data_IF_856349556631
#
_entry.id   IF_856349556631
#
_cell.length_a   1.000
_cell.length_b   1.000
_cell.length_c   1.000
_cell.angle_alpha   90.00
_cell.angle_beta   90.00
_cell.angle_gamma   90.00
#
_symmetry.space_group_name_H-M   'P 1'
#
loop_
_entity.id
_entity.type
_entity.pdbx_description
1 polymer ?
#
# COMPACT_ATOMS: atom_id res chain seq x y z
N UNK A 1 -25.06 -21.82 1.02
CA UNK A 1 -26.63 -22.15 1.19
C UNK A 1 -27.19 -20.67 0.52
N UNK A 2 -27.02 -20.64 -0.97
CA UNK A 2 -27.11 -19.95 -1.99
C UNK A 2 -28.81 -19.42 -2.21
N UNK A 3 -29.43 -18.74 -1.66
CA UNK A 3 -31.05 -18.70 -2.44
C UNK A 3 -31.02 -18.14 -3.49
N UNK A 4 -32.03 -19.18 -4.79
CA UNK A 4 -31.50 -18.65 -6.07
C UNK A 4 -33.04 -17.46 -6.30
N UNK A 5 -32.58 -16.38 -6.83
CA UNK A 5 -32.94 -14.81 -6.88
C UNK A 5 -33.98 -15.12 -7.98
N UNK A 6 -35.21 -15.07 -7.70
CA UNK A 6 -36.47 -14.96 -8.62
C UNK A 6 -36.97 -14.43 -9.13
N UNK A 7 -36.71 -14.32 -10.15
CA UNK A 7 -36.73 -13.58 -11.63
C UNK A 7 -38.61 -13.11 -11.91
N UNK A 8 -38.78 -12.32 -11.52
CA UNK A 8 -40.47 -11.91 -11.66
C UNK A 8 -40.59 -11.81 -13.29
N UNK A 9 -40.97 -12.88 -14.07
CA UNK A 9 -41.04 -12.65 -15.48
C UNK A 9 -42.21 -11.82 -15.49
N UNK A 10 -42.66 -10.51 -16.02
CA UNK A 10 -43.46 -9.43 -16.05
C UNK A 10 -43.66 -10.17 -17.46
N UNK A 11 -45.40 -10.36 -17.26
CA UNK A 11 -45.84 -10.80 -18.97
C UNK A 11 -45.82 -9.74 -19.65
N UNK A 12 -45.42 -9.41 -20.82
CA UNK A 12 -45.79 -8.57 -21.62
C UNK A 12 -47.27 -8.42 -21.67
N UNK A 13 -47.33 -6.98 -21.70
CA UNK A 13 -48.30 -6.13 -21.92
C UNK A 13 -49.13 -6.40 -23.22
N UNK A 14 -50.55 -6.54 -22.99
CA UNK A 14 -50.90 -7.47 -24.43
C UNK A 14 -50.84 -5.97 -25.49
N UNK A 15 -51.11 -5.86 -26.59
CA UNK A 15 -50.57 -4.74 -27.37
C UNK A 15 -52.32 -4.51 -27.80
N UNK A 16 -52.32 -2.91 -27.64
CA UNK A 16 -53.91 -2.18 -27.34
C UNK A 16 -54.33 -2.52 -28.72
N UNK A 17 -55.61 -2.41 -28.44
CA UNK A 17 -55.96 -2.94 -29.87
C UNK A 17 -56.05 -1.80 -31.22
N UNK A 18 -55.74 -0.18 -31.47
CA UNK A 18 -54.96 0.29 -31.78
C UNK A 18 -53.62 -0.29 -32.67
N UNK A 19 -52.58 -1.00 -32.08
CA UNK A 19 -51.62 -1.33 -33.05
C UNK A 19 -51.47 -2.54 -33.70
N UNK A 20 -53.11 -2.99 -33.58
CA UNK A 20 -53.57 -4.17 -34.57
C UNK A 20 -54.24 -3.82 -36.11
N UNK A 21 -55.06 -2.95 -35.53
CA UNK A 21 -55.72 -1.59 -37.02
C UNK A 21 -54.39 -1.28 -37.37
N UNK A 22 -53.61 -0.74 -36.75
CA UNK A 22 -52.77 0.25 -37.57
C UNK A 22 -52.21 -1.07 -38.79
N UNK A 23 -51.40 -2.14 -37.77
CA UNK A 23 -50.84 -2.95 -38.38
C UNK A 23 -51.11 -3.78 -40.32
N UNK A 24 -52.59 -3.66 -39.79
CA UNK A 24 -53.80 -4.41 -40.57
C UNK A 24 -53.79 -3.12 -41.52
N UNK A 25 -53.65 -2.20 -41.65
CA UNK A 25 -54.06 -0.98 -42.46
C UNK A 25 -52.35 -0.71 -43.12
N UNK A 26 -51.49 -0.82 -42.48
CA UNK A 26 -50.37 -0.86 -42.99
C UNK A 26 -50.44 -2.17 -43.96
N UNK A 27 -50.66 -3.14 -43.99
CA UNK A 27 -50.21 -4.82 -44.60
C UNK A 27 -50.83 -4.58 -45.96
N UNK A 28 -52.33 -3.84 -45.54
CA UNK A 28 -53.46 -3.84 -46.88
C UNK A 28 -53.20 -2.46 -47.80
N UNK A 29 -52.21 -1.43 -47.19
CA UNK A 29 -51.63 -0.43 -48.13
C UNK A 29 -50.25 -0.69 -49.29
N UNK A 30 -49.51 -1.62 -48.87
CA UNK A 30 -48.41 -2.36 -48.97
C UNK A 30 -48.99 -3.00 -50.26
N UNK A 31 -50.32 -3.56 -49.63
CA UNK A 31 -51.04 -4.98 -50.99
C UNK A 31 -51.31 -4.07 -52.37
N UNK A 32 -51.82 -3.14 -52.30
CA UNK A 32 -52.67 -2.09 -53.26
C UNK A 32 -51.60 -1.42 -54.00
N UNK A 33 -50.07 -1.15 -53.54
CA UNK A 33 -49.21 -0.49 -54.69
C UNK A 33 -48.98 0.39 -54.58
N UNK A 34 -49.93 1.32 -53.31
CA UNK A 34 -49.57 2.46 -52.94
C UNK A 34 -48.03 2.57 -52.34
N UNK A 35 -47.70 3.30 -52.76
CA UNK A 35 -45.76 3.37 -52.31
C UNK A 35 -46.30 4.37 -50.85
N UNK A 36 -46.07 3.78 -49.45
CA UNK A 36 -45.81 4.15 -48.34
C UNK A 36 -45.67 6.08 -48.67
N UNK A 37 -46.95 6.62 -48.09
CA UNK A 37 -46.48 8.28 -48.23
C UNK A 37 -44.82 8.65 -47.76
N UNK A 38 -44.13 8.89 -48.57
CA UNK A 38 -42.52 9.22 -48.57
C UNK A 38 -42.60 10.29 -47.27
N UNK A 39 -42.45 9.27 -46.29
CA UNK A 39 -42.60 10.59 -44.68
C UNK A 39 -42.00 11.91 -45.18
N UNK A 40 -42.45 12.81 -45.07
CA UNK A 40 -42.28 14.30 -45.43
C UNK A 40 -40.89 14.41 -45.09
N UNK A 41 -40.19 14.69 -45.74
CA UNK A 41 -38.52 14.44 -45.51
C UNK A 41 -38.83 15.59 -44.15
N UNK A 42 -38.65 15.00 -43.14
CA UNK A 42 -38.93 15.51 -41.61
C UNK A 42 -37.45 16.51 -41.54
N UNK A 43 -37.89 18.08 -41.46
CA UNK A 43 -36.67 18.89 -41.97
C UNK A 43 -35.85 18.24 -41.19
N UNK A 44 -34.71 18.26 -42.04
CA UNK A 44 -32.85 17.48 -41.07
C UNK A 44 -32.96 17.88 -40.26
N UNK A 45 -32.51 17.55 -38.90
CA UNK A 45 -32.19 18.23 -37.67
C UNK A 45 -31.49 19.67 -37.94
N UNK A 46 -31.38 20.62 -38.38
CA UNK A 46 -30.82 21.68 -38.38
C UNK A 46 -29.65 21.59 -37.62
N UNK A 47 -28.13 21.56 -38.60
CA UNK A 47 -27.04 21.91 -37.99
C UNK A 47 -26.69 22.46 -37.22
N UNK A 48 -26.82 22.57 -35.84
CA UNK A 48 -26.53 23.83 -35.26
C UNK A 48 -24.93 24.66 -35.94
N UNK A 49 -25.53 25.38 -36.54
CA UNK A 49 -24.57 26.10 -36.80
C UNK A 49 -23.52 26.42 -36.01
N UNK A 50 -22.07 26.18 -35.34
CA UNK A 50 -21.35 26.67 -34.18
C UNK A 50 -20.65 28.06 -34.30
N UNK A 51 -21.57 28.67 -33.43
CA UNK A 51 -21.49 30.71 -33.59
C UNK A 51 -20.31 31.00 -33.09
N UNK A 52 -19.67 30.05 -32.93
CA UNK A 52 -18.02 29.95 -31.97
C UNK A 52 -17.81 29.68 -30.36
N UNK A 53 -16.61 29.72 -30.57
CA UNK A 53 -16.12 29.98 -28.41
C UNK A 53 -17.22 30.91 -28.11
N UNK A 54 -18.13 30.74 -26.71
CA UNK A 54 -18.84 31.61 -26.28
C UNK A 54 -18.14 30.96 -24.74
N UNK A 55 -17.51 31.74 -23.77
CA UNK A 55 -17.20 31.99 -22.45
C UNK A 55 -18.08 31.49 -22.09
N UNK A 56 -19.44 31.31 -21.61
CA UNK A 56 -20.35 31.08 -20.63
C UNK A 56 -20.49 29.74 -21.07
N UNK A 57 -20.57 29.42 -22.34
CA UNK A 57 -20.57 27.83 -22.47
C UNK A 57 -19.44 26.79 -22.11
N UNK A 58 -18.51 28.11 -22.30
CA UNK A 58 -17.16 27.07 -22.09
C UNK A 58 -16.72 27.00 -20.50
N UNK A 59 -17.36 28.28 -19.88
CA UNK A 59 -17.68 27.72 -18.49
C UNK A 59 -18.23 26.86 -18.11
N UNK A 60 -19.59 27.06 -18.52
CA UNK A 60 -20.15 25.44 -18.13
C UNK A 60 -19.98 24.08 -18.59
N UNK A 61 -19.36 23.92 -19.96
CA UNK A 61 -18.35 22.86 -20.37
C UNK A 61 -17.09 22.11 -19.41
N UNK A 62 -16.15 23.54 -19.15
CA UNK A 62 -15.40 22.98 -17.63
C UNK A 62 -15.73 22.57 -16.66
N UNK A 63 -16.82 23.40 -16.02
CA UNK A 63 -17.54 23.16 -14.89
C UNK A 63 -18.15 21.69 -14.46
N UNK A 64 -18.46 21.36 -16.31
CA UNK A 64 -19.32 19.36 -16.08
C UNK A 64 -18.14 18.61 -16.00
N UNK A 65 -17.30 19.09 -17.24
CA UNK A 65 -16.11 17.89 -16.69
C UNK A 65 -15.29 17.74 -15.58
N UNK A 66 -15.27 18.99 -14.85
CA UNK A 66 -14.95 18.75 -13.51
C UNK A 66 -15.45 17.97 -12.49
N UNK A 67 -17.05 18.40 -12.82
CA UNK A 67 -17.76 17.76 -11.51
C UNK A 67 -17.55 16.05 -11.66
N UNK A 68 -17.55 15.94 -13.44
CA UNK A 68 -17.20 14.48 -13.54
C UNK A 68 -16.06 14.09 -12.93
N UNK A 69 -15.25 14.53 -13.14
CA UNK A 69 -14.01 13.40 -13.06
C UNK A 69 -14.02 13.78 -11.18
N UNK A 70 -14.23 14.77 -10.44
CA UNK A 70 -14.71 14.99 -8.93
C UNK A 70 -15.78 13.58 -8.62
N UNK A 71 -16.93 13.65 -9.08
CA UNK A 71 -17.95 12.63 -8.11
C UNK A 71 -17.69 11.08 -8.82
N UNK A 72 -17.00 11.25 -10.21
CA UNK A 72 -17.18 9.75 -11.19
C UNK A 72 -15.92 9.18 -11.06
N UNK A 73 -14.52 9.68 -11.18
CA UNK A 73 -13.52 9.53 -11.23
C UNK A 73 -12.70 8.79 -9.86
N UNK A 74 -12.42 10.65 -8.90
CA UNK A 74 -11.87 10.57 -7.91
C UNK A 74 -12.70 10.13 -6.42
N UNK A 75 -13.94 10.00 -6.52
CA UNK A 75 -14.46 9.92 -5.03
C UNK A 75 -14.10 8.22 -5.26
N UNK A 76 -15.07 7.32 -6.29
CA UNK A 76 -15.06 5.98 -6.22
C UNK A 76 -13.77 4.86 -6.70
N UNK A 77 -12.55 6.06 -6.93
CA UNK A 77 -11.28 5.17 -7.00
C UNK A 77 -10.49 6.10 -6.00
N UNK A 78 -9.41 4.84 -6.30
CA UNK A 78 -7.99 6.11 -5.65
C UNK A 78 -7.10 7.38 -6.33
N UNK A 79 -7.14 7.85 -5.31
CA UNK A 79 -6.20 8.94 -5.46
C UNK A 79 -4.99 8.59 -6.96
N UNK A 80 -4.75 7.52 -6.68
CA UNK A 80 -3.30 7.07 -7.94
C UNK A 80 -3.81 7.02 -8.59
N UNK A 81 -4.65 5.72 -8.68
CA UNK A 81 -5.81 5.38 -9.71
C UNK A 81 -6.34 6.07 -10.56
N UNK A 82 -6.39 7.30 -10.20
CA UNK A 82 -7.41 8.45 -11.02
C UNK A 82 -6.34 9.60 -11.47
N UNK A 83 -5.67 9.88 -10.57
CA UNK A 83 -4.31 10.74 -11.12
C UNK A 83 -3.46 9.49 -12.53
N UNK A 84 -3.59 8.60 -12.71
CA UNK A 84 -2.70 7.44 -14.12
C UNK A 84 -4.09 7.30 -15.40
N UNK A 85 -5.28 7.65 -14.12
CA UNK A 85 -6.04 7.90 -15.86
C UNK A 85 -6.14 9.16 -16.13
N UNK A 86 -5.85 9.87 -15.16
CA UNK A 86 -6.60 11.44 -15.94
C UNK A 86 -4.92 11.78 -16.63
N UNK A 87 -3.70 11.05 -15.97
CA UNK A 87 -2.95 11.41 -17.31
C UNK A 87 -2.55 10.27 -18.58
N UNK A 88 -3.35 10.02 -18.40
CA UNK A 88 -3.52 9.02 -20.11
C UNK A 88 -4.42 10.08 -20.74
N UNK A 89 -5.23 10.15 -20.27
CA UNK A 89 -6.59 11.22 -20.41
C UNK A 89 -5.83 12.60 -21.59
N UNK A 90 -5.21 12.85 -20.82
CA UNK A 90 -3.92 14.19 -21.25
C UNK A 90 -3.29 14.34 -22.15
N UNK A 91 -2.95 12.64 -22.28
CA UNK A 91 -1.52 12.01 -23.50
C UNK A 91 -2.55 11.83 -24.50
N UNK A 92 -3.74 11.36 -24.33
CA UNK A 92 -4.53 11.48 -25.40
C UNK A 92 -4.87 12.72 -26.38
N UNK A 93 -5.80 13.54 -25.44
CA UNK A 93 -6.19 15.01 -25.88
C UNK A 93 -5.00 15.55 -26.59
N UNK A 94 -3.84 15.77 -26.10
CA UNK A 94 -2.88 16.22 -26.28
C UNK A 94 -2.29 15.85 -27.95
N UNK A 95 -2.01 14.84 -27.86
CA UNK A 95 -1.62 13.77 -28.95
C UNK A 95 -2.99 14.04 -30.17
N UNK A 96 -4.27 14.63 -29.98
CA UNK A 96 -5.48 14.87 -30.94
C UNK A 96 -5.15 16.41 -30.90
N UNK A 97 -4.75 17.00 -30.26
CA UNK A 97 -4.70 18.73 -30.28
C UNK A 97 -3.14 18.75 -31.60
N UNK A 98 -2.30 18.35 -30.99
CA UNK A 98 -1.04 18.36 -31.89
C UNK A 98 -1.03 18.11 -33.60
N UNK A 99 -1.34 16.68 -33.44
CA UNK A 99 -1.97 16.29 -34.66
C UNK A 99 -3.21 15.84 -35.29
N UNK A 100 -4.22 17.10 -35.60
CA UNK A 100 -5.63 17.10 -35.60
C UNK A 100 -6.12 15.91 -36.95
N UNK A 101 -5.31 16.08 -37.85
CA UNK A 101 -5.46 15.35 -39.03
C UNK A 101 -5.17 13.73 -39.19
N UNK A 102 -4.62 13.28 -37.98
CA UNK A 102 -4.10 11.52 -37.97
C UNK A 102 -5.21 11.13 -37.83
N UNK A 103 -5.82 10.34 -38.15
CA UNK A 103 -7.01 9.89 -38.21
C UNK A 103 -6.66 8.08 -36.93
N UNK A 104 -5.19 7.96 -36.26
CA UNK A 104 -4.77 7.11 -35.99
C UNK A 104 -5.30 7.43 -34.38
N UNK A 105 -5.16 8.57 -33.85
CA UNK A 105 -5.12 9.84 -32.46
C UNK A 105 -6.89 9.43 -32.55
N UNK A 106 -7.19 9.90 -33.24
CA UNK A 106 -8.99 9.84 -33.28
C UNK A 106 -9.09 8.89 -33.37
N UNK A 107 -9.19 7.38 -33.19
CA UNK A 107 -9.31 6.33 -33.08
C UNK A 107 -9.12 5.66 -31.95
N UNK A 108 -9.53 5.91 -30.84
CA UNK A 108 -9.02 4.67 -29.90
C UNK A 108 -9.78 3.26 -29.59
N UNK A 109 -9.25 2.26 -29.71
CA UNK A 109 -9.88 0.40 -29.27
C UNK A 109 -9.95 0.47 -28.06
N UNK A 110 -10.82 -0.08 -27.76
CA UNK A 110 -11.33 -0.61 -26.20
C UNK A 110 -10.17 -1.81 -25.88
N UNK A 111 -9.72 -2.43 -26.85
CA UNK A 111 -8.64 -3.25 -26.43
C UNK A 111 -7.46 -3.03 -26.67
N UNK A 112 -6.80 -1.48 -26.30
CA UNK A 112 -5.70 -1.21 -25.63
C UNK A 112 -5.98 -1.21 -24.76
N UNK A 113 -4.02 -1.78 -23.80
CA UNK A 113 -4.16 -2.34 -22.82
C UNK A 113 -3.53 -0.76 -22.06
N UNK A 114 -3.20 0.19 -22.53
CA UNK A 114 -3.16 1.77 -21.77
C UNK A 114 -4.41 2.21 -21.50
N UNK A 115 -5.37 2.29 -22.11
CA UNK A 115 -6.90 2.68 -22.47
C UNK A 115 -7.48 1.41 -21.12
N UNK A 116 -7.73 0.56 -21.86
CA UNK A 116 -8.70 -0.56 -20.88
C UNK A 116 -7.99 -0.69 -19.38
N UNK A 117 -6.87 -0.49 -19.34
CA UNK A 117 -6.35 -0.62 -17.69
C UNK A 117 -6.39 0.31 -16.82
N UNK A 118 -6.00 1.76 -17.77
CA UNK A 118 -5.60 2.96 -16.92
C UNK A 118 -7.24 3.38 -16.89
N UNK A 119 -8.08 3.45 -17.78
CA UNK A 119 -9.15 4.44 -17.81
C UNK A 119 -10.56 4.00 -18.07
N UNK A 120 -10.47 2.41 -18.33
CA UNK A 120 -11.83 1.96 -18.52
C UNK A 120 -12.16 1.04 -17.29
N UNK A 121 -10.76 0.86 -17.02
CA UNK A 121 -11.01 0.20 -15.11
C UNK A 121 -11.28 1.10 -14.35
N UNK A 122 -10.98 2.18 -14.70
CA UNK A 122 -11.52 3.37 -13.58
C UNK A 122 -13.30 3.53 -13.45
N UNK A 123 -13.97 3.68 -12.31
CA UNK A 123 -15.31 3.94 -12.65
C UNK A 123 -14.91 5.30 -13.39
N UNK A 124 -16.06 5.89 -13.75
CA UNK A 124 -16.26 7.09 -14.24
C UNK A 124 -15.50 7.34 -15.87
N UNK A 125 -14.28 6.42 -15.60
CA UNK A 125 -13.43 6.86 -16.97
C UNK A 125 -14.00 7.12 -18.22
N UNK A 126 -15.02 6.05 -18.73
CA UNK A 126 -15.91 6.17 -19.71
C UNK A 126 -16.63 7.12 -19.94
N UNK A 127 -17.26 7.65 -19.06
CA UNK A 127 -18.24 9.18 -19.01
C UNK A 127 -16.99 10.13 -19.46
N UNK A 128 -16.19 10.34 -18.43
CA UNK A 128 -15.37 11.34 -19.39
C UNK A 128 -14.77 11.14 -20.59
N UNK A 129 -14.65 10.37 -21.31
CA UNK A 129 -14.47 10.10 -22.82
C UNK A 129 -15.68 10.94 -23.95
N UNK A 130 -16.48 10.58 -23.37
CA UNK A 130 -18.00 10.64 -23.33
C UNK A 130 -18.07 12.04 -24.05
N UNK A 131 -17.34 12.70 -22.37
CA UNK A 131 -17.40 14.45 -22.33
C UNK A 131 -16.42 15.51 -22.88
N UNK A 132 -15.41 14.24 -23.32
CA UNK A 132 -14.44 15.00 -24.39
C UNK A 132 -14.89 15.13 -25.34
N UNK A 133 -16.14 14.41 -25.60
CA UNK A 133 -16.59 14.38 -27.41
C UNK A 133 -16.25 12.89 -28.21
N UNK A 134 -15.18 11.83 -27.41
CA UNK A 134 -15.62 10.25 -27.67
C UNK A 134 -17.02 9.83 -28.23
N UNK A 135 -17.13 9.19 -29.39
CA UNK A 135 -18.16 8.98 -29.57
C UNK A 135 -17.75 6.77 -29.28
N UNK A 136 -18.75 6.52 -28.90
CA UNK A 136 -18.83 4.70 -28.62
C UNK A 136 -19.19 4.23 -30.60
N UNK A 137 -18.48 4.00 -31.16
CA UNK A 137 -19.09 2.80 -32.40
C UNK A 137 -17.97 1.53 -32.14
N UNK A 138 -19.32 0.40 -32.80
CA UNK A 138 -18.44 -0.87 -32.61
C UNK A 138 -18.55 -1.79 -34.02
N UNK A 139 -17.01 -1.52 -33.93
CA UNK A 139 -16.50 -1.90 -35.63
C UNK A 139 -15.80 -3.35 -35.47
N UNK A 140 -16.18 -4.38 -36.38
CA UNK A 140 -15.67 -6.02 -35.95
C UNK A 140 -15.68 -6.40 -34.62
N UNK A 141 -17.16 -6.21 -34.78
CA UNK A 141 -17.40 -7.08 -32.90
C UNK A 141 -16.39 -6.21 -31.42
N UNK A 142 -15.32 -5.00 -31.75
CA UNK A 142 -14.73 -4.44 -30.91
C UNK A 142 -15.16 -3.22 -30.82
N UNK A 143 -15.60 -2.84 -29.70
CA UNK A 143 -16.18 -1.24 -29.32
C UNK A 143 -14.49 -0.52 -29.62
N UNK A 144 -14.93 0.91 -30.38
CA UNK A 144 -14.16 1.62 -30.56
C UNK A 144 -14.34 2.96 -30.09
N UNK A 145 -13.37 3.80 -29.43
CA UNK A 145 -14.21 5.42 -29.31
C UNK A 145 -13.46 5.76 -30.23
N UNK A 146 -14.20 6.83 -31.14
CA UNK A 146 -14.18 8.00 -32.44
C UNK A 146 -14.16 8.87 -32.25
N UNK A 147 -13.40 9.99 -32.29
CA UNK A 147 -13.62 11.15 -32.57
C UNK A 147 -13.75 12.20 -33.94
N UNK A 148 -15.18 12.57 -34.00
CA UNK A 148 -14.70 13.02 -35.81
C UNK A 148 -14.75 14.19 -35.11
N UNK A 149 -13.67 14.74 -36.20
CA UNK A 149 -13.28 16.09 -36.28
C UNK A 149 -14.33 17.29 -36.35
N UNK A 150 -14.87 17.78 -35.77
CA UNK A 150 -15.46 19.33 -35.98
C UNK A 150 -15.05 20.49 -35.21
N UNK A 151 -15.16 21.66 -35.58
CA UNK A 151 -14.57 22.97 -34.55
C UNK A 151 -15.25 23.11 -33.61
N UNK A 152 -16.81 22.17 -33.11
CA UNK A 152 -16.96 22.77 -32.10
C UNK A 152 -16.26 21.25 -30.98
N UNK A 153 -16.48 20.02 -31.34
CA UNK A 153 -15.50 18.79 -31.07
C UNK A 153 -14.30 19.31 -30.45
N UNK A 154 -13.39 19.90 -31.00
CA UNK A 154 -12.15 19.72 -30.95
C UNK A 154 -12.21 21.20 -29.88
N UNK A 155 -12.81 21.67 -30.01
CA UNK A 155 -13.12 23.07 -28.75
C UNK A 155 -13.30 22.77 -27.53
N UNK A 156 -14.34 21.94 -27.32
CA UNK A 156 -14.79 20.56 -26.44
C UNK A 156 -13.00 19.99 -25.95
N UNK A 157 -12.64 19.41 -26.71
CA UNK A 157 -11.88 18.24 -26.66
C UNK A 157 -10.87 19.89 -25.75
N UNK A 158 -10.27 20.84 -26.22
CA UNK A 158 -9.37 21.73 -25.79
C UNK A 158 -9.55 22.42 -24.29
N UNK A 159 -10.97 22.59 -24.03
CA UNK A 159 -11.49 22.75 -22.47
C UNK A 159 -11.13 21.69 -21.72
N UNK A 160 -11.60 20.36 -22.56
CA UNK A 160 -11.46 19.53 -21.48
C UNK A 160 -10.12 18.75 -21.17
N UNK A 161 -8.66 18.99 -21.50
CA UNK A 161 -7.43 18.57 -22.08
C UNK A 161 -7.03 20.07 -20.92
N UNK A 162 -7.06 21.49 -20.74
CA UNK A 162 -6.92 22.42 -19.72
C UNK A 162 -7.59 22.27 -18.51
N UNK A 163 -8.98 21.76 -18.06
CA UNK A 163 -9.15 20.52 -16.98
C UNK A 163 -8.24 19.74 -16.92
N UNK A 164 -7.80 18.90 -17.67
CA UNK A 164 -7.30 17.50 -17.00
C UNK A 164 -5.90 17.72 -16.49
N UNK A 165 -5.48 18.86 -17.24
CA UNK A 165 -3.95 19.19 -16.71
C UNK A 165 -3.79 19.86 -15.29
N UNK A 166 -4.63 21.31 -15.44
CA UNK A 166 -5.07 21.60 -13.69
C UNK A 166 -5.25 20.36 -12.86
N UNK A 167 -6.32 19.44 -13.07
CA UNK A 167 -6.60 18.50 -11.71
C UNK A 167 -5.42 17.51 -11.94
N UNK A 168 -4.74 16.81 -12.72
CA UNK A 168 -3.95 15.99 -13.29
C UNK A 168 -2.69 16.55 -11.87
N UNK A 169 -1.77 17.92 -11.72
CA UNK A 169 -1.34 18.34 -11.07
C UNK A 169 -1.37 18.45 -9.36
N UNK A 170 -3.03 18.34 -9.29
CA UNK A 170 -3.68 18.53 -7.78
C UNK A 170 -3.99 16.96 -7.37
N UNK A 171 -4.13 15.77 -8.46
CA UNK A 171 -4.22 14.33 -8.12
C UNK A 171 -2.75 14.12 -7.82
N UNK A 172 -2.14 14.42 -8.44
CA UNK A 172 -1.00 14.10 -7.92
C UNK A 172 0.17 14.91 -7.21
N UNK A 173 -0.29 15.64 -6.63
CA UNK A 173 0.57 15.97 -5.35
C UNK A 173 -0.43 15.24 -4.24
N UNK A 174 -1.39 14.66 -4.39
CA UNK A 174 -2.38 13.93 -3.02
C UNK A 174 -2.22 12.93 -3.09
N UNK A 175 -1.32 12.44 -4.02
CA UNK A 175 -1.09 10.99 -4.43
C UNK A 175 0.12 10.77 -3.71
N UNK A 176 0.68 11.70 -4.12
CA UNK A 176 2.57 12.08 -3.38
C UNK A 176 2.33 11.63 -2.03
N UNK A 177 1.71 13.16 -1.32
CA UNK A 177 1.55 13.36 -0.25
C UNK A 177 1.06 12.73 0.96
N UNK A 178 -0.12 11.34 0.65
CA UNK A 178 -0.33 10.40 0.92
C UNK A 178 0.40 8.85 1.35
N UNK A 179 1.66 8.99 0.15
CA UNK A 179 2.73 8.03 0.15
C UNK A 179 3.31 8.26 0.95
N UNK A 180 4.13 9.62 0.55
CA UNK A 180 5.10 10.03 2.32
C UNK A 180 4.46 10.23 3.60
N UNK A 181 3.06 10.58 3.60
CA UNK A 181 3.05 10.44 5.23
C UNK A 181 2.73 8.96 5.97
N UNK A 182 2.44 8.30 4.84
CA UNK A 182 2.78 6.83 5.94
C UNK A 182 3.70 6.40 5.22
N UNK A 183 4.74 6.79 4.77
CA UNK A 183 6.67 6.23 4.77
C UNK A 183 7.30 6.98 6.04
N UNK A 184 6.48 8.42 5.93
CA UNK A 184 7.58 8.44 7.29
C UNK A 184 6.72 8.51 8.68
N UNK A 185 5.26 7.86 8.48
CA UNK A 185 5.09 7.23 9.92
C UNK A 185 5.61 6.02 10.52
N UNK A 186 5.57 5.39 9.26
CA UNK A 186 6.23 4.13 9.07
C UNK A 186 7.61 4.10 9.41
N UNK A 187 8.52 5.17 9.31
CA UNK A 187 10.22 5.48 9.23
C UNK A 187 9.82 5.72 10.55
N UNK A 188 9.08 6.75 11.33
CA UNK A 188 9.23 7.11 12.74
C UNK A 188 9.19 5.98 13.78
N UNK A 189 8.24 5.00 13.21
CA UNK A 189 7.58 3.82 14.29
C UNK A 189 8.89 2.91 14.05
N UNK A 190 9.69 2.70 13.25
CA UNK A 190 11.10 1.60 12.98
C UNK A 190 11.69 2.29 13.60
N UNK A 191 12.13 3.94 13.68
CA UNK A 191 13.51 4.30 14.46
C UNK A 191 12.47 3.96 16.27
N UNK A 192 11.98 4.24 16.46
CA UNK A 192 11.32 3.97 17.79
C UNK A 192 11.33 2.52 18.25
N UNK A 193 11.03 2.05 17.20
CA UNK A 193 11.41 0.52 17.24
C UNK A 193 12.89 -0.07 17.48
N UNK A 194 13.45 0.69 16.83
CA UNK A 194 15.08 0.28 16.80
C UNK A 194 15.72 1.07 18.12
N UNK A 195 15.61 2.36 18.19
CA UNK A 195 15.55 2.65 19.73
C UNK A 195 15.62 1.93 20.85
N UNK A 196 14.06 1.51 21.13
CA UNK A 196 13.89 0.97 22.33
C UNK A 196 14.73 -0.54 21.82
N UNK A 197 14.75 -1.41 21.06
CA UNK A 197 15.91 -2.24 21.08
C UNK A 197 17.34 -2.61 21.14
N UNK A 198 17.86 -0.73 21.11
CA UNK A 198 19.43 -0.79 20.90
C UNK A 198 19.37 -0.48 22.84
N UNK A 199 18.09 0.06 23.08
CA UNK A 199 18.51 0.36 24.70
C UNK A 199 18.38 -1.47 25.66
N UNK A 200 17.83 -2.30 24.90
CA UNK A 200 17.39 -3.44 25.56
C UNK A 200 18.73 -3.62 25.48
N UNK A 201 19.25 -4.07 24.36
CA UNK A 201 20.56 -4.71 24.28
C UNK A 201 21.93 -3.79 25.21
N UNK A 202 22.17 -3.13 25.29
CA UNK A 202 22.76 -1.65 26.13
C UNK A 202 22.74 -2.28 27.11
N UNK A 203 20.96 -2.28 27.55
CA UNK A 203 20.82 -3.23 28.98
C UNK A 203 21.28 -4.30 29.42
N UNK A 204 20.99 -5.52 28.42
CA UNK A 204 21.57 -6.30 28.57
C UNK A 204 23.40 -6.55 28.36
N UNK A 205 24.13 -5.69 27.81
CA UNK A 205 25.21 -5.74 27.94
C UNK A 205 26.12 -5.29 28.89
N UNK A 206 25.47 -4.09 30.10
CA UNK A 206 25.64 -3.62 31.37
C UNK A 206 25.28 -4.86 32.40
N UNK A 207 24.36 -5.94 31.82
CA UNK A 207 23.76 -7.21 32.64
C UNK A 207 25.12 -8.10 33.46
N UNK A 208 25.40 -8.50 31.22
CA UNK A 208 26.14 -9.28 31.47
C UNK A 208 27.98 -8.79 31.91
N UNK A 209 28.16 -7.40 31.76
CA UNK A 209 29.87 -6.87 32.82
C UNK A 209 29.23 -7.12 34.03
N UNK A 210 28.73 -6.86 34.72
CA UNK A 210 27.89 -7.05 35.66
C UNK A 210 28.13 -8.31 36.56
N UNK A 211 27.62 -8.99 35.75
CA UNK A 211 27.46 -10.65 35.97
C UNK A 211 29.23 -11.17 35.81
N UNK A 212 29.92 -11.18 34.74
CA UNK A 212 31.11 -11.36 34.78
C UNK A 212 31.99 -10.36 36.09
N UNK A 213 31.59 -9.53 36.30
CA UNK A 213 32.46 -8.61 37.29
C UNK A 213 32.13 -9.65 38.84
N UNK A 214 30.85 -9.58 39.08
CA UNK A 214 30.53 -10.67 40.11
C UNK A 214 31.42 -12.04 40.08
N UNK A 215 31.34 -12.59 39.06
CA UNK A 215 31.85 -13.82 38.59
C UNK A 215 33.33 -14.05 39.16
N UNK A 216 34.11 -12.93 38.38
CA UNK A 216 35.38 -13.10 39.18
C UNK A 216 35.67 -12.43 40.11
N UNK A 217 35.08 -11.48 41.25
CA UNK A 217 35.37 -11.21 42.69
C UNK A 217 34.66 -12.34 43.30
N UNK A 218 33.82 -13.32 42.64
CA UNK A 218 34.01 -14.81 43.53
C UNK A 218 34.91 -15.76 43.40
N UNK A 219 35.80 -16.19 42.19
CA UNK A 219 36.53 -16.58 42.09
C UNK A 219 37.82 -16.27 42.54
N UNK A 220 37.92 -15.06 42.47
CA UNK A 220 39.32 -14.49 43.64
C UNK A 220 39.14 -14.65 44.76
N UNK A 221 37.66 -14.53 45.58
CA UNK A 221 37.45 -14.96 47.25
C UNK A 221 38.05 -15.94 47.08
N UNK A 222 37.15 -16.70 46.43
CA UNK A 222 37.15 -18.38 46.33
C UNK A 222 38.86 -19.00 46.51
N UNK A 223 39.67 -17.97 45.48
CA UNK A 223 40.78 -18.56 45.52
C UNK A 223 41.90 -17.96 46.80
N UNK A 224 41.68 -16.89 47.23
CA UNK A 224 42.31 -16.51 48.47
C UNK A 224 41.73 -17.17 49.71
N UNK A 225 40.64 -17.77 49.95
CA UNK A 225 40.25 -18.88 51.08
C UNK A 225 41.28 -20.58 50.76
N UNK A 226 41.13 -20.55 49.18
CA UNK A 226 41.43 -21.87 49.44
C UNK A 226 43.16 -21.94 49.67
N UNK A 227 43.88 -20.96 48.98
CA UNK A 227 45.40 -20.44 49.48
C UNK A 227 45.33 -20.44 51.06
N UNK A 228 44.46 -20.00 51.86
CA UNK A 228 44.83 -19.61 53.13
C UNK A 228 44.15 -21.30 53.97
N UNK A 229 43.05 -21.66 53.38
CA UNK A 229 42.85 -23.37 53.78
C UNK A 229 44.49 -24.17 53.70
N UNK A 230 44.98 -23.77 52.43
CA UNK A 230 46.29 -24.49 52.65
C UNK A 230 47.64 -24.01 53.39
N UNK A 231 47.53 -22.97 53.06
CA UNK A 231 48.82 -22.68 54.40
C UNK A 231 48.05 -23.27 55.87
N UNK A 232 47.34 -22.51 56.21
CA UNK A 232 46.81 -23.23 57.72
C UNK A 232 47.23 -24.53 57.82
N UNK A 233 46.63 -25.71 57.06
CA UNK A 233 46.81 -26.81 56.84
C UNK A 233 48.53 -27.42 56.80
N UNK A 234 49.24 -26.60 55.92
CA UNK A 234 50.65 -26.88 56.29
C UNK A 234 51.20 -26.84 57.41
N UNK A 235 50.66 -25.46 58.06
CA UNK A 235 51.08 -24.39 59.43
C UNK A 235 50.57 -26.00 60.40
N UNK A 236 49.58 -26.67 60.43
CA UNK A 236 48.95 -27.69 60.99
C UNK A 236 50.05 -29.04 61.18
N UNK A 237 50.38 -29.32 59.70
CA UNK A 237 50.78 -30.11 58.89
C UNK A 237 52.69 -30.38 60.39
N UNK A 238 53.03 -28.45 59.73
CA UNK A 238 54.65 -28.51 60.27
C UNK A 238 54.38 -28.39 61.68
N UNK A 239 53.31 -27.36 62.50
CA UNK A 239 53.01 -28.37 63.89
C UNK A 239 53.00 -29.70 64.80
N UNK A 240 52.08 -30.62 63.57
CA UNK A 240 52.59 -32.07 64.39
C UNK A 240 53.89 -32.27 63.89
N UNK A 241 54.76 -32.27 62.74
CA UNK A 241 55.82 -32.73 62.68
C UNK A 241 57.05 -32.29 63.98
N UNK A 242 56.54 -30.98 63.96
CA UNK A 242 57.66 -30.33 65.03
C UNK A 242 57.48 -31.02 66.76
N UNK A 243 55.79 -31.56 66.70
CA UNK A 243 55.81 -32.02 67.97
C UNK A 243 55.98 -33.91 68.03
N UNK A 244 56.47 -34.60 66.66
CA UNK A 244 56.56 -35.67 66.67
C UNK A 244 58.22 -36.13 66.80
N UNK A 245 58.80 -35.28 66.42
CA UNK A 245 60.51 -35.45 66.59
C UNK A 245 60.55 -35.95 68.36
N UNK A 246 60.23 -35.60 68.56
CA UNK A 246 59.83 -35.88 70.10
C UNK A 246 59.68 -37.58 70.62
N UNK A 247 59.09 -38.51 69.78
CA UNK A 247 57.96 -39.65 70.19
C UNK A 247 58.77 -40.55 69.42
N UNK A 248 59.95 -40.96 68.76
CA UNK A 248 60.79 -41.90 68.49
C UNK A 248 60.58 -44.12 69.26
N UNK A 249 59.98 -43.80 69.77
CA UNK A 249 59.36 -45.09 70.88
C UNK A 249 58.78 -46.37 69.72
N UNK A 250 59.55 -47.20 69.21
CA UNK A 250 59.34 -49.03 68.74
C UNK A 250 57.99 -49.54 68.55
N UNK A 251 57.42 -49.54 67.41
CA UNK A 251 56.43 -50.48 67.22
C UNK A 251 56.68 -51.17 65.93
N UNK A 252 57.15 -52.50 66.37
CA UNK A 252 57.07 -53.37 65.26
C UNK A 252 56.09 -54.02 65.03
N UNK A 253 55.47 -54.47 64.00
CA UNK A 253 54.61 -55.61 63.39
C UNK A 253 53.22 -55.36 63.21
N UNK A 254 52.30 -56.24 63.05
CA UNK A 254 52.43 -57.08 61.84
C UNK A 254 52.12 -57.05 60.42
N UNK A 255 52.58 -57.42 59.11
CA UNK A 255 51.73 -57.55 57.68
C UNK A 255 50.27 -58.36 57.90
N UNK A 256 49.67 -57.95 56.84
CA UNK A 256 48.24 -58.50 56.16
C UNK A 256 47.22 -58.03 56.35
N UNK A 257 46.17 -58.05 55.31
CA UNK A 257 46.32 -58.81 53.91
C UNK A 257 45.27 -58.34 53.22
N UNK A 258 45.38 -58.13 51.54
CA UNK A 258 44.93 -58.34 50.68
C UNK A 258 43.20 -58.28 50.57
N UNK A 259 42.68 -57.28 50.21
CA UNK A 259 41.42 -57.62 50.04
C UNK A 259 40.77 -56.37 49.16
N UNK A 260 40.63 -56.99 47.47
CA UNK A 260 40.12 -56.77 46.72
C UNK A 260 38.37 -56.44 46.75
N UNK A 261 37.58 -55.28 46.15
CA UNK A 261 36.86 -55.39 45.76
C UNK A 261 36.35 -54.12 45.21
N UNK A 262 35.95 -54.31 43.58
CA UNK A 262 35.49 -53.33 42.66
C UNK A 262 33.83 -53.01 42.97
N UNK A 263 33.39 -51.78 43.36
CA UNK A 263 32.63 -51.90 42.30
C UNK A 263 33.34 -50.81 40.54
N UNK A 264 32.79 -51.10 39.54
CA UNK A 264 31.79 -51.54 38.55
C UNK A 264 30.77 -49.98 38.42
N UNK A 265 30.76 -49.55 37.11
CA UNK A 265 29.80 -48.60 36.74
C UNK A 265 29.26 -47.01 37.32
N UNK A 266 30.04 -46.26 36.48
CA UNK A 266 29.30 -45.15 35.88
C UNK A 266 29.41 -44.56 34.65
N UNK A 267 28.97 -45.14 33.53
CA UNK A 267 28.98 -44.62 32.09
C UNK A 267 27.94 -43.88 31.82
N UNK A 268 28.19 -42.63 32.18
CA UNK A 268 27.53 -41.10 31.67
C UNK A 268 27.95 -40.68 30.44
N UNK A 269 27.21 -41.15 29.31
CA UNK A 269 27.04 -40.88 28.00
C UNK A 269 26.81 -39.57 27.91
N UNK A 270 27.88 -38.59 28.00
CA UNK A 270 27.27 -37.59 27.27
C UNK A 270 26.85 -37.42 25.40
N UNK A 271 25.88 -37.50 24.69
CA UNK A 271 25.53 -37.81 23.99
C UNK A 271 25.61 -36.61 23.42
N UNK A 272 26.70 -36.03 22.00
CA UNK A 272 27.34 -35.31 21.38
C UNK A 272 25.84 -35.09 20.82
N UNK A 273 24.54 -34.20 20.93
CA UNK A 273 23.90 -34.27 20.08
C UNK A 273 24.25 -33.22 18.69
N UNK A 274 24.62 -33.80 18.27
CA UNK A 274 24.82 -33.45 16.44
C UNK A 274 23.55 -33.20 15.93
N UNK A 275 23.26 -31.93 15.68
CA UNK A 275 22.24 -30.99 15.31
C UNK A 275 22.61 -31.09 14.12
N UNK A 276 23.03 -32.33 13.37
CA UNK A 276 23.22 -31.99 11.95
C UNK A 276 21.62 -32.03 11.17
N UNK A 277 21.06 -30.30 10.86
CA UNK A 277 20.13 -30.12 10.33
C UNK A 277 20.76 -29.93 8.49
N UNK A 278 20.08 -31.59 8.09
CA UNK A 278 20.05 -31.33 6.55
C UNK A 278 19.38 -30.98 5.94
N UNK A 279 19.75 -30.24 4.75
CA UNK A 279 18.91 -29.81 3.90
C UNK A 279 18.05 -30.41 3.46
N UNK A 280 16.45 -30.22 3.78
CA UNK A 280 15.34 -31.02 3.25
C UNK A 280 14.82 -29.74 1.73
N UNK A 281 15.16 -29.66 0.97
CA UNK A 281 14.33 -29.11 -0.30
C UNK A 281 13.07 -29.90 -0.34
N UNK A 282 12.05 -29.22 0.33
CA UNK A 282 10.96 -29.30 -0.42
C UNK A 282 10.44 -27.68 -1.01
N UNK A 283 10.10 -27.96 -2.26
CA UNK A 283 9.58 -27.80 -3.06
C UNK A 283 7.81 -28.05 -2.75
N UNK A 284 6.72 -27.23 -2.53
CA UNK A 284 5.79 -26.85 -2.62
C UNK A 284 4.94 -25.37 -1.91
N UNK A 285 4.70 -24.48 -2.71
CA UNK A 285 3.34 -24.82 -3.25
C UNK A 285 2.25 -24.77 -2.08
N UNK A 286 1.50 -23.54 -2.34
CA UNK A 286 0.49 -23.46 -1.35
C UNK A 286 0.32 -22.62 0.01
N UNK A 287 0.87 -21.42 -0.12
CA UNK A 287 -0.25 -21.01 1.06
C UNK A 287 -0.44 -19.39 0.94
N UNK A 288 -1.41 -19.03 -0.43
CA UNK A 288 -2.13 -18.03 0.15
C UNK A 288 -3.42 -18.39 0.62
N UNK A 289 -3.80 -18.08 2.11
CA UNK A 289 -4.81 -17.72 2.73
C UNK A 289 -4.25 -17.17 3.92
N UNK A 290 -4.14 -16.24 4.38
CA UNK A 290 -4.27 -15.17 5.34
C UNK A 290 -5.43 -14.86 5.68
N UNK A 291 -6.30 -15.64 6.53
CA UNK A 291 -7.37 -15.27 6.60
C UNK A 291 -7.29 -13.96 7.58
N UNK A 292 -7.70 -12.81 7.02
CA UNK A 292 -8.34 -12.01 8.28
C UNK A 292 -9.00 -12.71 9.05
N UNK A 293 -7.93 -12.27 10.61
CA UNK A 293 -9.10 -12.31 11.56
C UNK A 293 -8.54 -10.89 12.04
N UNK A 294 -9.64 -10.05 11.43
CA UNK A 294 -10.36 -8.72 12.10
C UNK A 294 -10.70 -9.15 13.54
N UNK A 295 -10.23 -9.38 14.53
CA UNK A 295 -10.44 -9.24 15.59
C UNK A 295 -11.32 -8.01 16.04
N UNK A 296 -12.46 -7.72 16.30
CA UNK A 296 -13.09 -6.55 17.21
C UNK A 296 -12.32 -6.27 18.54
N UNK A 297 -11.58 -5.60 19.04
CA UNK A 297 -11.12 -5.58 20.10
C UNK A 297 -11.84 -3.95 20.46
N UNK A 298 -12.53 -4.48 21.27
CA UNK A 298 -13.47 -3.36 21.67
C UNK A 298 -12.32 -2.13 22.52
N UNK A 299 -12.05 -1.62 22.27
CA UNK A 299 -11.32 -0.52 23.13
C UNK A 299 -12.17 0.13 24.12
N UNK A 300 -12.34 -0.15 25.06
CA UNK A 300 -13.44 0.49 26.38
C UNK A 300 -12.65 1.01 26.99
N UNK A 301 -12.38 2.19 27.21
CA UNK A 301 -11.87 3.00 28.52
C UNK A 301 -10.74 3.21 29.05
N UNK A 302 -10.01 4.55 29.18
CA UNK A 302 -8.56 4.72 29.92
C UNK A 302 -8.68 6.02 29.79
N UNK A 303 -8.77 6.75 30.16
CA UNK A 303 -8.80 7.87 31.22
C UNK A 303 -7.34 8.89 30.11
N UNK A 304 -7.77 9.79 29.89
CA UNK A 304 -7.71 11.28 30.81
C UNK A 304 -6.40 11.15 31.53
N UNK A 305 -5.74 11.22 30.96
CA UNK A 305 -4.73 12.07 31.41
C UNK A 305 -4.36 13.34 31.06
N UNK A 306 -4.27 14.72 31.15
CA UNK A 306 -4.76 16.20 30.42
C UNK A 306 -3.39 15.90 31.52
N UNK A 307 -2.19 16.11 30.50
CA UNK A 307 -1.13 17.36 30.30
C UNK A 307 -1.54 18.37 29.64
N UNK A 308 -1.32 19.46 30.64
CA UNK A 308 -1.54 20.91 30.77
C UNK A 308 -0.26 21.19 29.73
N UNK A 309 -0.91 21.87 28.31
CA UNK A 309 0.63 22.01 27.02
C UNK A 309 0.58 23.80 28.03
N UNK A 310 1.86 24.33 28.46
CA UNK A 310 1.77 25.36 28.46
C UNK A 310 1.85 26.21 26.99
N UNK A 311 0.51 27.44 27.40
CA UNK A 311 -0.07 28.22 26.67
C UNK A 311 1.34 28.90 26.14
N UNK A 312 1.82 28.45 25.27
CA UNK A 312 3.24 29.52 24.61
C UNK A 312 2.12 31.17 24.09
N UNK A 313 2.36 32.58 24.88
CA UNK A 313 1.56 33.71 24.58
C UNK A 313 2.87 34.24 23.64
N UNK A 314 3.15 33.72 22.50
CA UNK A 314 4.42 34.20 21.69
C UNK A 314 3.82 35.49 20.89
N UNK A 315 3.23 36.55 21.28
CA UNK A 315 3.66 38.02 20.87
C UNK A 315 5.10 38.76 20.56
N UNK A 316 5.07 38.60 18.73
CA UNK A 316 6.89 38.96 19.00
C UNK A 316 6.75 38.53 17.15
N UNK A 317 6.28 39.88 16.52
CA UNK A 317 7.40 40.60 16.03
C UNK A 317 7.87 40.95 14.73
N UNK A 318 7.02 41.43 13.77
CA UNK A 318 7.19 41.52 12.26
C UNK A 318 8.19 42.64 12.37
N UNK A 319 9.82 42.49 12.10
CA UNK A 319 10.40 43.27 11.53
C UNK A 319 11.54 42.73 10.65
N UNK A 320 11.02 43.63 9.05
CA UNK A 320 11.38 43.79 7.60
C UNK A 320 12.67 43.66 7.66
N UNK A 321 13.25 42.13 7.01
CA UNK A 321 14.51 42.52 6.27
C UNK A 321 14.12 43.28 4.35
N UNK A 322 14.93 44.26 4.75
CA UNK A 322 15.37 45.06 3.35
C UNK A 322 15.99 43.98 2.43
N UNK A 323 15.33 44.08 1.21
CA UNK A 323 16.54 45.24 0.09
C UNK A 323 18.29 44.93 0.37
N UNK A 324 18.65 43.94 -0.14
CA UNK A 324 19.92 43.81 -0.94
C UNK A 324 20.07 43.27 -2.51
N UNK A 325 19.38 44.28 -3.57
CA UNK A 325 19.84 43.92 -4.87
C UNK A 325 21.31 44.10 -5.29
N UNK A 326 22.32 43.61 -5.02
CA UNK A 326 23.63 43.79 -5.67
C UNK A 326 23.80 42.89 -7.02
N UNK A 327 23.71 43.06 -8.34
CA UNK A 327 24.88 44.11 -8.82
C UNK A 327 25.58 43.19 -8.93
N UNK A 328 25.38 42.38 -11.06
CA UNK A 328 26.55 41.59 -11.32
C UNK A 328 26.47 41.72 -12.90
N UNK A 329 26.67 43.22 -13.40
CA UNK A 329 27.07 43.04 -14.36
C UNK A 329 28.28 42.04 -14.61
N UNK A 330 28.77 41.40 -16.34
CA UNK A 330 30.16 41.75 -16.32
C UNK A 330 29.93 41.08 -17.90
N UNK A 331 31.03 41.02 -18.52
CA UNK A 331 30.83 41.12 -20.02
C UNK A 331 30.35 40.44 -21.13
#
# INVERSE_FOLDING_TARGET
MSTPSNAVISKPKPPTLGHRQAALAAAEARLRGESAPVPEILPSPKEEVWEGPNEQVDKQNKLKISRLMDRGLVRDNGYRQSADAVVTLTRIASNILESPGEAKYRTLKSTNTMLKNKVLACKGGHDLLIALGFRTQTVDFEAQYVLTPSLRRMHELKLGAEVLEERCTELEKRASGMTTSTTLGQSEDAQRKARALREIEDDRALVKVRVERERVGREERERLRREQELEAASAETEMIAESDEGRAVEMEGPPLPVTTMLPESFTESFTTRDVSRSNVARGDKVRKEEKVRKGHRAHKGQEQDEEELPRFSGAGHILGGSEDVEGGEDP
#
